data_IF_570161548321
#
_entry.id   IF_570161548321
#
_cell.length_a   1.000
_cell.length_b   1.000
_cell.length_c   1.000
_cell.angle_alpha   90.00
_cell.angle_beta   90.00
_cell.angle_gamma   90.00
#
_symmetry.space_group_name_H-M   'P 1'
#
loop_
_entity.id
_entity.type
_entity.pdbx_description
1 polymer ?
#
# COMPACT_ATOMS: atom_id res chain seq x y z
N UNK A 1 -4.85 10.75 -20.03
CA UNK A 1 -5.47 9.47 -18.69
C UNK A 1 -4.26 8.37 -18.61
N UNK A 2 -3.18 9.26 -19.24
CA UNK A 2 -1.73 8.50 -19.88
C UNK A 2 -0.82 8.11 -18.44
N UNK A 3 -0.74 9.21 -17.48
CA UNK A 3 0.09 8.94 -16.59
C UNK A 3 -0.79 8.33 -15.40
N UNK A 4 -1.92 7.97 -15.21
CA UNK A 4 -2.43 6.96 -14.20
C UNK A 4 -2.32 5.75 -14.66
N UNK A 5 -2.58 5.46 -15.71
CA UNK A 5 -2.45 4.47 -16.73
C UNK A 5 -1.00 3.81 -16.32
N UNK A 6 0.62 4.68 -16.82
CA UNK A 6 1.74 4.40 -16.71
C UNK A 6 2.18 3.87 -15.10
N UNK A 7 1.40 4.87 -14.18
CA UNK A 7 1.02 4.58 -12.93
C UNK A 7 1.13 3.12 -12.64
N UNK A 8 -0.10 2.42 -13.22
CA UNK A 8 -0.77 1.52 -13.05
C UNK A 8 0.05 -0.02 -13.46
N UNK A 9 0.59 0.38 -14.49
CA UNK A 9 1.12 -0.67 -15.55
C UNK A 9 2.71 -0.67 -15.63
N UNK A 10 3.14 -0.40 -14.42
CA UNK A 10 5.20 -0.32 -14.38
C UNK A 10 5.34 -1.21 -13.48
N UNK A 11 4.66 -2.24 -13.31
CA UNK A 11 5.34 -3.63 -12.09
C UNK A 11 4.71 -5.05 -13.46
N UNK A 12 6.00 -5.14 -14.51
CA UNK A 12 6.12 -6.15 -15.24
C UNK A 12 6.81 -7.43 -13.73
N UNK A 13 5.29 -8.07 -13.19
CA UNK A 13 6.12 -9.47 -13.21
C UNK A 13 6.15 -10.18 -11.73
N UNK A 14 5.29 -9.79 -10.79
CA UNK A 14 5.27 -10.50 -9.47
C UNK A 14 4.36 -10.33 -8.81
N UNK A 15 3.63 -11.52 -7.49
CA UNK A 15 2.77 -10.68 -6.71
C UNK A 15 2.63 -10.10 -6.03
N UNK A 16 1.46 -9.49 -5.88
CA UNK A 16 1.18 -8.13 -5.07
C UNK A 16 2.29 -6.25 -5.91
N UNK A 17 2.08 -7.00 -6.88
CA UNK A 17 3.38 -5.22 -8.08
C UNK A 17 4.45 -5.24 -7.46
N UNK A 18 5.06 -6.31 -6.79
CA UNK A 18 6.58 -6.39 -6.26
C UNK A 18 7.58 -7.24 -7.68
N UNK A 19 8.32 -7.10 -7.99
CA UNK A 19 9.36 -7.11 -8.80
C UNK A 19 10.32 -9.03 -8.48
N UNK A 20 10.78 -9.51 -9.53
CA UNK A 20 11.58 -10.97 -9.22
C UNK A 20 12.52 -10.53 -8.11
N UNK A 21 12.51 -11.12 -6.97
CA UNK A 21 13.77 -10.56 -6.08
C UNK A 21 15.19 -11.26 -7.15
N UNK A 22 16.28 -10.21 -7.32
CA UNK A 22 17.70 -10.93 -7.37
C UNK A 22 17.90 -9.46 -8.43
N UNK A 23 17.05 -8.67 -9.07
CA UNK A 23 17.73 -7.42 -9.96
C UNK A 23 18.72 -6.51 -9.02
N UNK A 24 19.09 -5.74 -10.21
CA UNK A 24 20.16 -4.68 -10.03
C UNK A 24 19.85 -3.50 -9.47
N UNK A 25 19.52 -3.12 -8.07
CA UNK A 25 19.19 -2.06 -7.66
C UNK A 25 19.43 -0.50 -8.12
N UNK A 26 18.71 0.03 -8.96
CA UNK A 26 18.33 1.09 -9.78
C UNK A 26 17.41 2.30 -8.48
N UNK A 27 18.91 3.12 -8.13
CA UNK A 27 17.73 4.07 -6.79
C UNK A 27 17.01 5.01 -7.53
N UNK A 28 17.37 5.13 -8.73
CA UNK A 28 16.34 6.46 -9.72
C UNK A 28 15.02 6.04 -10.29
N UNK A 29 14.83 4.21 -10.31
CA UNK A 29 13.86 3.74 -10.63
C UNK A 29 12.66 3.16 -9.37
N UNK A 30 13.64 3.30 -8.27
CA UNK A 30 12.94 3.04 -7.02
C UNK A 30 12.42 4.38 -6.58
N UNK A 31 13.02 5.09 -6.83
CA UNK A 31 12.51 6.57 -5.91
C UNK A 31 11.39 7.16 -6.92
N UNK A 32 11.35 7.23 -8.09
CA UNK A 32 9.66 7.02 -9.24
C UNK A 32 8.95 6.39 -8.77
N UNK A 33 8.94 5.62 -8.20
CA UNK A 33 7.72 4.43 -7.48
C UNK A 33 6.75 5.27 -7.08
N UNK A 34 5.21 5.40 -7.80
CA UNK A 34 4.13 5.96 -7.17
C UNK A 34 4.39 6.10 -5.94
N UNK A 35 4.09 4.70 -5.71
CA UNK A 35 4.24 4.47 -3.81
C UNK A 35 5.31 5.03 -2.85
N UNK A 36 6.40 5.25 -3.43
CA UNK A 36 6.93 5.93 -2.63
C UNK A 36 7.38 7.47 -2.60
N UNK A 37 6.96 7.69 -4.03
CA UNK A 37 6.70 9.63 -4.43
C UNK A 37 5.55 9.96 -3.13
N UNK A 38 4.45 8.96 -3.15
CA UNK A 38 3.32 9.50 -1.86
C UNK A 38 3.71 9.33 -0.56
N UNK A 39 4.73 8.14 -0.27
CA UNK A 39 5.07 8.28 0.71
C UNK A 39 5.99 9.33 1.27
N UNK A 40 7.05 10.05 0.42
CA UNK A 40 7.73 11.05 0.40
C UNK A 40 7.08 12.43 0.57
N UNK A 41 6.01 12.36 0.20
CA UNK A 41 4.85 13.24 0.19
C UNK A 41 4.42 13.36 2.14
N UNK A 42 4.17 12.42 2.43
CA UNK A 42 3.61 12.22 3.31
C UNK A 42 4.47 12.37 4.82
N UNK A 43 5.88 12.12 4.47
CA UNK A 43 7.13 12.37 5.09
C UNK A 43 7.17 13.88 5.53
N UNK A 44 7.25 14.79 4.00
CA UNK A 44 7.30 15.79 4.20
C UNK A 44 6.41 16.82 4.56
N UNK A 45 5.29 16.44 4.82
CA UNK A 45 3.93 16.84 5.13
C UNK A 45 3.89 16.88 7.08
N UNK A 46 4.67 15.21 6.97
CA UNK A 46 4.64 15.19 8.74
C UNK A 46 5.78 15.67 9.40
N UNK A 47 7.25 16.14 8.21
CA UNK A 47 8.08 17.20 9.27
C UNK A 47 7.69 18.44 9.47
N UNK A 48 6.99 18.99 8.16
CA UNK A 48 6.50 20.42 8.35
C UNK A 48 5.70 20.93 9.37
N UNK A 49 4.80 19.97 9.59
CA UNK A 49 3.16 19.97 10.90
C UNK A 49 4.22 19.56 12.36
N UNK A 50 5.03 18.98 12.48
CA UNK A 50 5.66 18.72 13.79
C UNK A 50 6.48 19.76 14.08
N UNK A 51 7.66 20.14 13.01
CA UNK A 51 8.59 21.20 12.83
C UNK A 51 7.68 23.05 12.73
N UNK A 52 6.95 22.87 12.69
CA UNK A 52 6.18 24.29 12.82
C UNK A 52 5.68 24.17 14.25
N UNK A 53 5.45 23.35 14.36
CA UNK A 53 4.31 23.33 16.40
C UNK A 53 5.83 23.25 16.87
N UNK A 54 6.84 22.41 16.90
CA UNK A 54 7.86 22.48 18.00
C UNK A 54 8.71 23.86 17.78
N UNK A 55 8.73 24.45 16.51
CA UNK A 55 9.89 25.57 16.67
C UNK A 55 9.10 26.93 17.57
N UNK A 56 7.44 26.87 16.71
CA UNK A 56 7.04 27.98 17.57
C UNK A 56 5.62 28.00 17.68
N UNK A 57 5.15 26.56 18.15
CA UNK A 57 3.98 26.55 19.10
C UNK A 57 4.10 27.03 20.45
N UNK A 58 5.01 27.46 21.38
CA UNK A 58 5.07 27.60 22.75
C UNK A 58 5.48 29.04 22.82
N UNK A 59 4.72 29.56 23.65
CA UNK A 59 5.01 31.06 24.15
C UNK A 59 5.24 31.30 25.67
N UNK A 60 6.01 31.63 26.75
CA UNK A 60 5.98 31.60 27.96
C UNK A 60 5.29 32.84 28.11
N UNK A 61 3.84 32.38 29.01
CA UNK A 61 2.86 33.68 29.48
C UNK A 61 3.72 34.70 30.82
N UNK A 62 3.30 35.63 31.06
CA UNK A 62 3.52 36.74 32.41
C UNK A 62 3.65 35.65 33.47
N UNK A 63 3.39 35.12 33.77
CA UNK A 63 3.12 34.05 34.71
C UNK A 63 4.46 32.99 35.03
N UNK A 64 5.85 32.77 33.73
CA UNK A 64 6.83 32.26 33.27
C UNK A 64 6.36 30.86 33.00
N UNK A 65 4.85 30.71 32.60
CA UNK A 65 4.70 29.39 32.22
C UNK A 65 4.51 29.22 30.58
N UNK A 66 5.34 28.12 30.32
CA UNK A 66 4.84 27.28 28.29
C UNK A 66 3.26 27.32 28.31
N UNK A 67 3.01 28.29 27.40
CA UNK A 67 1.17 27.66 27.16
C UNK A 67 1.52 27.89 25.41
N UNK A 68 0.66 26.84 25.02
CA UNK A 68 0.42 26.61 23.74
C UNK A 68 -0.57 28.13 22.64
N UNK A 69 -0.07 27.94 21.73
CA UNK A 69 -0.39 28.92 20.63
C UNK A 69 -1.73 28.61 20.14
N UNK A 70 -2.43 27.51 20.36
CA UNK A 70 -3.69 26.74 20.36
C UNK A 70 -4.46 27.29 21.49
N UNK A 71 -5.04 28.22 21.48
CA UNK A 71 -5.60 29.29 22.65
C UNK A 71 -5.14 28.84 23.95
N UNK A 72 -4.04 28.69 24.33
CA UNK A 72 -3.36 28.08 25.68
C UNK A 72 -3.39 26.30 25.74
N UNK A 73 -3.84 26.09 25.00
CA UNK A 73 -4.37 24.25 25.22
C UNK A 73 -2.90 23.47 24.84
N UNK A 74 -2.33 23.29 25.84
CA UNK A 74 -1.39 22.12 25.85
C UNK A 74 -1.10 20.69 25.40
N UNK A 75 -2.61 20.46 25.17
CA UNK A 75 -2.85 19.17 24.55
C UNK A 75 -3.14 19.44 23.16
N UNK A 76 -3.51 20.58 22.84
CA UNK A 76 -3.42 20.64 21.22
C UNK A 76 -2.21 20.61 20.36
N UNK A 77 -1.06 21.58 20.80
CA UNK A 77 0.28 21.50 20.40
C UNK A 77 1.01 20.06 20.86
N UNK A 78 0.74 19.54 22.03
CA UNK A 78 1.09 18.03 22.13
C UNK A 78 0.27 17.01 20.87
N UNK A 79 -0.73 16.84 20.35
CA UNK A 79 -1.33 16.11 20.31
C UNK A 79 -1.30 16.04 18.50
N UNK A 80 -0.32 17.41 18.15
CA UNK A 80 -0.38 17.66 16.38
C UNK A 80 1.20 17.46 16.36
N UNK A 81 1.68 17.61 17.34
CA UNK A 81 3.23 17.18 17.62
C UNK A 81 3.61 15.88 17.28
N UNK A 82 2.10 15.10 18.54
CA UNK A 82 2.58 13.34 18.08
C UNK A 82 2.07 12.90 16.61
N UNK A 83 1.33 13.55 16.40
CA UNK A 83 0.71 12.98 15.25
C UNK A 83 1.96 13.15 14.12
N UNK A 84 2.47 14.13 13.84
CA UNK A 84 3.30 14.51 13.30
C UNK A 84 4.70 13.48 13.22
N UNK A 85 4.97 13.53 14.43
CA UNK A 85 6.67 12.74 14.47
C UNK A 85 6.60 11.20 14.50
N UNK A 86 4.91 10.89 14.76
CA UNK A 86 4.84 9.06 14.37
C UNK A 86 4.45 9.13 12.66
N UNK A 87 3.56 10.33 11.88
CA UNK A 87 3.51 10.16 10.65
C UNK A 87 4.81 10.57 9.72
N UNK A 88 6.00 10.98 10.31
CA UNK A 88 7.13 11.08 10.45
C UNK A 88 8.25 9.79 10.27
N UNK A 89 8.16 9.21 11.32
CA UNK A 89 8.68 7.96 11.65
C UNK A 89 7.89 6.60 10.89
N UNK A 90 6.48 6.61 11.00
CA UNK A 90 5.73 5.58 9.72
C UNK A 90 5.99 5.90 8.24
N UNK A 91 5.83 7.21 7.77
CA UNK A 91 6.84 7.16 6.36
C UNK A 91 7.81 6.90 6.37
N UNK A 92 8.91 6.76 6.95
CA UNK A 92 10.27 6.67 6.88
C UNK A 92 10.40 5.04 6.59
N UNK A 93 9.37 4.29 7.93
CA UNK A 93 9.74 2.76 7.98
C UNK A 93 8.92 2.18 6.99
N UNK A 94 7.56 2.41 6.24
CA UNK A 94 7.01 2.33 5.06
C UNK A 94 8.06 2.60 3.80
N UNK A 95 8.86 3.37 3.53
CA UNK A 95 9.51 4.24 2.69
C UNK A 95 10.69 2.21 2.71
N UNK A 96 11.57 2.25 3.63
CA UNK A 96 12.14 1.32 4.27
C UNK A 96 11.17 -0.15 3.90
N UNK A 97 10.54 -0.55 4.20
CA UNK A 97 9.06 -1.57 4.10
C UNK A 97 9.35 -2.04 2.53
N UNK A 98 8.93 -0.72 1.67
CA UNK A 98 8.99 -0.58 -0.25
C UNK A 98 10.51 -1.53 -0.74
N UNK A 99 11.54 -1.01 -0.06
CA UNK A 99 12.86 -1.58 -0.28
C UNK A 99 12.65 -3.39 0.33
N UNK A 100 12.50 -3.41 1.26
CA UNK A 100 12.38 -4.39 1.80
C UNK A 100 11.47 -5.45 0.98
N UNK A 101 10.55 -4.97 0.25
CA UNK A 101 9.21 -5.92 -0.31
C UNK A 101 9.78 -6.40 -1.34
N UNK A 102 11.02 -5.63 -2.15
CA UNK A 102 11.33 -6.04 -3.42
C UNK A 102 12.22 -7.54 -2.85
N UNK A 103 12.58 -7.56 -1.59
CA UNK A 103 13.56 -8.77 -1.55
C UNK A 103 13.08 -9.70 -0.72
N UNK A 104 11.36 -9.65 -0.62
CA UNK A 104 10.58 -11.08 0.05
C UNK A 104 10.22 -11.60 -0.83
N UNK A 105 10.86 -12.81 -1.27
CA UNK A 105 10.18 -14.01 -1.82
C UNK A 105 8.64 -14.44 -1.78
N UNK A 106 8.61 -14.72 -0.37
CA UNK A 106 7.04 -15.14 0.14
C UNK A 106 6.23 -14.45 0.15
N UNK A 107 4.88 -14.73 -0.42
CA UNK A 107 3.60 -14.23 -1.06
C UNK A 107 2.90 -13.57 0.06
N UNK A 108 3.38 -14.52 1.61
CA UNK A 108 2.04 -14.05 2.50
C UNK A 108 3.18 -13.33 3.52
N UNK A 109 3.94 -13.14 3.33
CA UNK A 109 4.83 -11.86 3.46
C UNK A 109 4.79 -10.11 3.03
N UNK A 110 4.53 -10.07 1.69
CA UNK A 110 3.94 -9.34 1.45
C UNK A 110 2.18 -9.32 1.17
N UNK A 111 1.54 -10.01 1.34
CA UNK A 111 0.23 -9.59 2.09
C UNK A 111 -0.01 -8.98 2.99
N UNK A 112 1.39 -9.65 4.27
CA UNK A 112 0.89 -8.93 5.57
C UNK A 112 0.66 -7.51 5.10
N UNK A 113 2.49 -7.46 5.06
CA UNK A 113 2.80 -5.77 4.80
C UNK A 113 1.61 -4.99 4.06
N UNK A 114 1.20 -5.19 2.68
CA UNK A 114 0.46 -4.52 1.85
C UNK A 114 -1.22 -4.78 3.26
N UNK A 115 -1.59 -5.20 3.75
CA UNK A 115 -2.42 -5.13 4.62
C UNK A 115 -2.22 -4.14 6.06
N UNK A 116 -0.31 -4.12 6.22
CA UNK A 116 -0.86 -3.33 7.47
C UNK A 116 -0.34 -2.24 6.87
N UNK A 117 -0.22 -1.76 5.92
CA UNK A 117 0.39 -0.28 5.06
C UNK A 117 -0.80 0.36 4.39
N UNK A 118 -1.91 -0.73 4.13
CA UNK A 118 -3.44 -0.38 3.85
C UNK A 118 -3.88 0.31 5.08
N UNK A 119 -3.75 -0.41 6.39
CA UNK A 119 -4.77 -0.35 7.56
C UNK A 119 -4.02 0.87 8.54
N UNK A 120 -3.06 1.05 8.33
CA UNK A 120 -2.35 2.42 9.15
C UNK A 120 -2.49 3.37 8.29
N UNK A 121 -2.50 3.51 6.92
CA UNK A 121 -2.63 4.60 6.28
C UNK A 121 -3.99 5.24 6.39
N UNK A 122 -4.61 4.34 6.77
CA UNK A 122 -6.37 4.71 6.86
C UNK A 122 -7.09 5.70 8.10
N UNK A 123 -5.99 4.82 8.84
CA UNK A 123 -5.74 5.26 10.73
C UNK A 123 -5.19 6.37 10.55
N UNK A 124 -3.80 6.40 9.86
CA UNK A 124 -3.54 7.73 10.23
C UNK A 124 -4.04 8.51 9.46
N UNK A 125 -4.57 9.10 8.23
CA UNK A 125 -5.65 9.61 7.78
C UNK A 125 -6.59 10.36 8.38
N UNK A 126 -6.78 9.05 9.29
CA UNK A 126 -8.31 9.69 10.40
C UNK A 126 -7.56 10.63 11.39
N UNK A 127 -7.05 10.49 11.62
CA UNK A 127 -6.04 10.67 12.61
C UNK A 127 -5.63 12.25 12.34
N UNK A 128 -4.95 12.32 10.88
CA UNK A 128 -4.92 13.96 10.83
C UNK A 128 -5.97 14.54 10.41
N UNK A 129 -7.14 14.32 10.16
CA UNK A 129 -8.75 14.77 10.03
C UNK A 129 -8.97 14.94 11.66
N UNK A 130 -8.86 14.21 12.53
CA UNK A 130 -8.96 15.02 13.90
C UNK A 130 -8.20 16.07 13.97
N UNK A 131 -6.52 15.97 13.82
CA UNK A 131 -5.92 16.84 13.69
C UNK A 131 -6.07 18.48 13.29
N UNK A 132 -6.46 18.12 11.99
CA UNK A 132 -7.11 19.78 11.47
C UNK A 132 -7.99 20.15 11.79
N UNK A 133 -9.05 19.39 12.63
CA UNK A 133 -10.36 20.03 12.91
C UNK A 133 -10.41 20.69 14.54
N UNK A 134 -9.31 19.73 15.51
CA UNK A 134 -8.69 19.87 16.77
C UNK A 134 -8.09 21.18 16.32
N UNK A 135 -6.96 21.25 15.72
CA UNK A 135 -6.03 22.44 15.75
C UNK A 135 -6.59 23.53 14.89
N UNK A 136 -7.65 23.47 14.37
CA UNK A 136 -8.15 24.34 13.49
C UNK A 136 -9.25 25.01 14.47
N UNK A 137 -10.20 24.34 15.24
CA UNK A 137 -10.87 24.75 16.52
C UNK A 137 -10.47 25.77 17.60
N UNK A 138 -9.16 25.20 18.10
CA UNK A 138 -8.21 26.01 18.81
C UNK A 138 -7.80 27.15 18.32
N UNK A 139 -7.11 26.65 17.17
CA UNK A 139 -6.44 28.38 16.65
C UNK A 139 -7.59 29.73 16.40
N UNK A 140 -9.23 29.02 16.20
CA UNK A 140 -10.01 30.18 15.33
C UNK A 140 -10.79 30.66 16.98
N UNK A 141 -10.13 30.08 18.04
CA UNK A 141 -10.72 30.65 19.12
C UNK A 141 -9.19 31.48 20.28
N UNK A 142 -8.14 31.14 19.36
CA UNK A 142 -6.98 31.64 20.07
C UNK A 142 -7.01 33.50 20.15
N UNK A 143 -6.35 33.96 20.87
CA UNK A 143 -5.81 35.32 21.14
C UNK A 143 -4.58 34.94 20.03
N UNK A 144 -4.97 36.85 19.37
CA UNK A 144 -3.69 36.61 18.22
C UNK A 144 -2.28 36.76 19.36
N UNK A 145 -1.18 35.99 19.12
CA UNK A 145 -0.11 36.34 19.44
C UNK A 145 0.61 38.17 19.68
N UNK A 146 0.93 38.22 20.58
CA UNK A 146 1.47 39.54 20.72
C UNK A 146 2.54 39.64 19.75
N UNK A 147 2.55 40.68 18.48
CA UNK A 147 3.61 40.98 17.66
C UNK A 147 3.47 39.80 15.95
N UNK A 148 2.58 39.12 16.31
CA UNK A 148 2.56 38.20 15.21
C UNK A 148 3.54 36.83 15.08
N UNK A 149 4.50 36.88 15.95
CA UNK A 149 5.05 36.09 15.97
C UNK A 149 4.92 34.41 16.34
N UNK A 150 5.12 33.67 15.69
CA UNK A 150 4.24 32.27 15.92
C UNK A 150 3.18 31.81 14.88
N UNK A 151 2.24 32.57 14.28
CA UNK A 151 1.07 32.45 13.52
C UNK A 151 1.29 31.68 12.16
N UNK A 152 2.25 32.08 11.47
CA UNK A 152 2.36 31.83 10.25
C UNK A 152 2.75 30.15 10.28
N UNK A 153 3.32 29.81 11.38
CA UNK A 153 4.05 28.63 11.42
C UNK A 153 2.84 27.40 12.27
N UNK A 154 1.62 28.16 13.29
CA UNK A 154 0.23 27.98 13.52
C UNK A 154 -0.44 27.36 11.90
N UNK A 155 -0.72 28.65 11.46
CA UNK A 155 -1.11 28.61 10.07
C UNK A 155 -0.68 26.97 9.25
N UNK A 156 0.28 27.35 9.08
CA UNK A 156 0.99 26.40 8.14
C UNK A 156 0.90 24.75 8.37
N UNK A 157 0.77 24.86 9.74
CA UNK A 157 0.76 23.25 10.51
C UNK A 157 -0.28 22.83 10.20
N UNK A 158 -1.65 23.23 10.34
CA UNK A 158 -3.38 23.53 9.88
C UNK A 158 -3.51 23.12 8.50
N UNK A 159 -2.63 23.88 7.64
CA UNK A 159 -3.17 23.25 5.99
C UNK A 159 -2.30 22.09 5.83
N UNK A 160 -0.89 21.94 6.53
CA UNK A 160 -0.39 20.91 6.08
C UNK A 160 -1.24 19.82 6.59
N UNK A 161 -1.82 19.59 7.86
CA UNK A 161 -2.63 18.64 8.34
C UNK A 161 -3.45 17.99 7.77
N UNK A 162 -4.35 19.30 6.92
CA UNK A 162 -5.13 19.37 6.02
C UNK A 162 -5.07 18.35 4.93
N UNK A 163 -3.74 18.56 4.05
CA UNK A 163 -3.51 18.19 3.08
C UNK A 163 -2.79 16.87 3.21
N UNK A 164 -2.47 16.57 4.14
CA UNK A 164 -1.52 14.95 5.01
C UNK A 164 -2.93 14.19 4.77
N UNK A 165 -4.26 14.48 4.93
CA UNK A 165 -5.29 13.33 4.96
C UNK A 165 -5.54 12.69 4.03
N UNK A 166 -5.81 13.63 2.47
CA UNK A 166 -5.46 13.35 1.22
C UNK A 166 -4.65 12.48 1.37
N UNK A 167 -2.98 12.87 1.10
CA UNK A 167 -2.04 12.40 0.86
C UNK A 167 -1.80 10.68 1.93
N UNK A 168 -2.37 10.64 2.97
CA UNK A 168 -2.43 9.44 3.37
C UNK A 168 -3.85 8.52 2.99
N UNK A 169 -4.68 9.21 2.62
CA UNK A 169 -6.25 8.51 2.12
C UNK A 169 -5.80 7.97 0.80
N UNK A 170 -4.61 8.62 0.13
CA UNK A 170 -4.00 8.15 -1.40
C UNK A 170 -3.51 7.06 -1.19
N UNK A 171 -2.53 7.40 -0.51
CA UNK A 171 -1.62 6.02 0.20
C UNK A 171 -2.54 4.51 0.65
N UNK A 172 -3.79 5.04 0.91
CA UNK A 172 -4.16 3.48 1.64
C UNK A 172 -5.15 2.94 0.43
N UNK A 173 -5.44 3.83 -0.60
CA UNK A 173 -5.72 3.24 -1.59
C UNK A 173 -5.59 3.05 -2.80
N UNK A 174 -4.00 3.60 -2.48
CA UNK A 174 -2.79 2.46 -3.79
C UNK A 174 -2.59 1.03 -2.97
N UNK A 175 -2.19 0.70 -1.55
CA UNK A 175 -1.86 -0.08 -1.17
C UNK A 175 -3.45 -0.89 -1.29
N UNK A 176 -4.41 -0.69 -1.26
CA UNK A 176 -5.84 -1.36 -1.64
C UNK A 176 -5.85 -1.94 -2.86
N UNK A 177 -5.24 -1.00 -3.73
CA UNK A 177 -5.62 -1.60 -5.03
C UNK A 177 -4.40 -2.79 -5.44
N UNK A 178 -3.11 -2.74 -4.73
CA UNK A 178 -2.14 -3.24 -4.61
C UNK A 178 -2.55 -4.68 -4.22
N UNK A 179 -2.95 -4.83 -3.08
CA UNK A 179 -3.76 -5.66 -2.49
C UNK A 179 -4.96 -7.01 -3.26
N UNK A 180 -5.93 -5.63 -3.84
CA UNK A 180 -6.71 -6.31 -4.87
C UNK A 180 -5.99 -7.53 -6.67
N UNK A 181 -4.73 -6.91 -6.79
CA UNK A 181 -3.57 -6.91 -7.72
C UNK A 181 -3.44 -8.98 -7.27
N UNK A 182 -2.84 -8.67 -6.18
CA UNK A 182 -2.20 -9.54 -5.14
C UNK A 182 -3.04 -10.79 -5.20
N UNK A 183 -4.24 -10.67 -4.13
CA UNK A 183 -5.17 -11.06 -3.84
C UNK A 183 -5.37 -12.23 -5.18
N UNK A 184 -5.54 -11.59 -6.83
CA UNK A 184 -6.13 -12.24 -8.08
C UNK A 184 -5.20 -13.50 -8.56
N UNK A 185 -3.53 -12.69 -8.22
CA UNK A 185 -2.66 -13.86 -8.54
C UNK A 185 -2.30 -14.81 -7.25
N UNK A 186 -2.67 -15.12 -6.09
CA UNK A 186 -2.68 -15.68 -4.97
C UNK A 186 -3.49 -16.93 -6.11
N UNK A 187 -4.81 -17.03 -6.51
CA UNK A 187 -5.07 -17.67 -7.08
C UNK A 187 -5.16 -18.18 -8.40
N UNK A 188 -3.93 -17.55 -9.18
CA UNK A 188 -3.38 -18.15 -10.23
C UNK A 188 -2.61 -19.44 -9.75
N UNK A 189 -1.82 -19.11 -8.80
CA UNK A 189 -0.35 -19.77 -8.69
C UNK A 189 -0.99 -20.71 -7.44
N UNK A 190 -2.31 -20.93 -7.08
CA UNK A 190 -2.20 -21.76 -6.29
C UNK A 190 -2.87 -23.25 -7.41
N UNK A 191 -3.50 -22.69 -8.94
CA UNK A 191 -3.75 -23.67 -9.59
C UNK A 191 -2.48 -23.99 -10.08
N UNK A 192 -1.92 -23.39 -10.34
CA UNK A 192 -0.57 -24.28 -11.05
C UNK A 192 0.34 -24.74 -10.25
N UNK A 193 0.27 -24.88 -8.95
CA UNK A 193 0.72 -26.08 -7.99
C UNK A 193 0.48 -27.08 -7.61
N UNK A 194 -0.63 -27.48 -8.30
CA UNK A 194 -1.29 -28.99 -8.87
C UNK A 194 -0.49 -30.12 -10.14
N UNK A 195 0.21 -30.63 -9.59
CA UNK A 195 1.00 -31.27 -10.90
C UNK A 195 -0.36 -31.90 -12.00
N UNK A 196 -1.20 -32.35 -11.33
CA UNK A 196 -1.96 -32.88 -11.95
C UNK A 196 -3.30 -31.80 -13.17
N UNK A 197 -3.19 -30.40 -12.56
CA UNK A 197 -3.41 -29.40 -13.86
C UNK A 197 -3.05 -28.94 -14.77
N UNK A 198 -1.37 -28.99 -14.77
CA UNK A 198 -0.87 -28.33 -16.16
C UNK A 198 -0.96 -29.28 -17.16
N UNK A 199 -1.53 -30.33 -17.08
CA UNK A 199 -1.67 -31.11 -18.45
C UNK A 199 -2.89 -29.93 -18.73
N UNK A 200 -4.16 -29.41 -17.92
CA UNK A 200 -5.42 -28.76 -18.73
C UNK A 200 -5.13 -27.65 -19.31
N UNK A 201 -3.98 -26.67 -18.64
CA UNK A 201 -3.51 -25.28 -18.78
C UNK A 201 -3.20 -25.06 -20.31
N UNK A 202 -2.73 -25.58 -20.64
CA UNK A 202 -1.90 -25.51 -22.12
C UNK A 202 -3.28 -25.25 -22.95
N UNK A 203 -4.79 -25.51 -22.76
CA UNK A 203 -6.21 -25.49 -23.41
C UNK A 203 -6.44 -24.25 -23.08
N UNK A 204 -6.28 -23.41 -22.01
CA UNK A 204 -7.30 -22.00 -21.33
C UNK A 204 -6.53 -20.48 -21.73
N UNK A 205 -4.89 -20.77 -22.01
CA UNK A 205 -4.60 -19.09 -22.24
C UNK A 205 -5.07 -18.46 -23.38
N UNK A 206 -6.02 -18.73 -23.80
CA UNK A 206 -6.67 -17.67 -24.78
C UNK A 206 -7.68 -17.44 -25.04
N UNK A 207 -7.74 -16.20 -24.05
CA UNK A 207 -8.74 -14.99 -24.25
C UNK A 207 -7.69 -13.73 -24.14
N UNK A 208 -6.85 -13.23 -24.74
CA UNK A 208 -6.64 -11.81 -25.79
C UNK A 208 -7.62 -11.76 -26.24
N UNK A 209 -8.49 -10.90 -25.55
CA UNK A 209 -9.62 -9.98 -26.31
C UNK A 209 -8.96 -9.15 -27.25
N UNK A 210 -8.72 -9.90 -28.76
CA UNK A 210 -8.96 -9.21 -29.95
C UNK A 210 -9.11 -9.92 -31.32
N UNK A 211 -10.40 -9.38 -32.12
CA UNK A 211 -10.65 -9.45 -33.55
C UNK A 211 -10.91 -11.13 -33.93
N UNK A 212 -12.30 -10.45 -34.83
CA UNK A 212 -12.84 -11.44 -35.79
C UNK A 212 -12.56 -12.87 -36.17
N UNK A 213 -13.81 -13.30 -36.37
CA UNK A 213 -13.97 -14.73 -37.65
C UNK A 213 -14.25 -15.83 -36.88
N UNK A 214 -15.66 -16.62 -37.48
CA UNK A 214 -16.08 -17.98 -37.36
C UNK A 214 -15.06 -18.85 -37.16
N UNK A 215 -15.47 -20.23 -35.98
CA UNK A 215 -15.31 -21.57 -36.21
C UNK A 215 -15.34 -21.89 -35.53
N UNK A 216 -16.68 -22.74 -35.74
CA UNK A 216 -17.14 -24.01 -34.12
C UNK A 216 -15.93 -24.82 -33.27
N UNK A 217 -15.89 -25.00 -32.07
CA UNK A 217 -15.26 -25.94 -31.63
C UNK A 217 -16.54 -26.58 -30.87
N UNK A 218 -16.07 -27.49 -31.15
CA UNK A 218 -17.00 -29.19 -30.58
C UNK A 218 -17.14 -29.84 -29.15
N UNK A 219 -18.28 -30.03 -27.94
CA UNK A 219 -17.69 -30.15 -27.08
C UNK A 219 -17.46 -31.67 -26.54
N UNK A 220 -16.63 -32.08 -25.98
CA UNK A 220 -16.03 -33.60 -25.88
C UNK A 220 -16.79 -34.30 -24.57
N UNK A 221 -17.87 -34.90 -25.35
CA UNK A 221 -19.06 -35.86 -24.73
C UNK A 221 -19.78 -36.25 -25.37
N UNK A 222 -19.38 -37.66 -25.90
CA UNK A 222 -20.26 -38.47 -26.87
C UNK A 222 -19.22 -39.23 -26.98
N UNK A 223 -19.77 -41.01 -26.33
CA UNK A 223 -19.29 -42.10 -26.68
C UNK A 223 -18.49 -43.10 -25.82
N UNK A 224 -19.90 -43.54 -24.89
CA UNK A 224 -19.90 -44.90 -24.30
C UNK A 224 -20.89 -45.54 -24.89
N UNK A 225 -19.86 -46.61 -25.84
CA UNK A 225 -20.67 -47.83 -25.79
C UNK A 225 -20.03 -48.69 -27.01
N UNK A 226 -19.11 -49.71 -26.02
CA UNK A 226 -19.67 -51.42 -26.49
C UNK A 226 -18.39 -52.23 -27.78
N UNK A 227 -17.62 -52.94 -27.35
CA UNK A 227 -17.12 -54.06 -27.74
C UNK A 227 -16.18 -54.67 -28.20
N UNK A 228 -15.45 -55.76 -27.49
CA UNK A 228 -14.51 -56.88 -28.08
C UNK A 228 -13.09 -56.78 -26.73
N UNK A 229 -13.27 -57.72 -26.51
CA UNK A 229 -11.95 -59.44 -26.61
C UNK A 229 -10.67 -58.95 -26.51
N UNK A 230 -10.18 -58.70 -25.77
CA UNK A 230 -8.99 -60.51 -25.12
C UNK A 230 -8.34 -60.20 -24.04
N UNK A 231 -8.70 -61.65 -23.54
CA UNK A 231 -8.07 -61.75 -22.09
C UNK A 231 -6.33 -62.57 -21.75
N UNK A 232 -5.27 -62.31 -21.48
CA UNK A 232 -4.56 -62.50 -21.27
C UNK A 232 -3.49 -61.90 -20.19
N UNK A 233 -3.06 -62.45 -18.95
CA UNK A 233 -2.50 -63.77 -18.19
C UNK A 233 -1.75 -63.09 -16.97
N UNK A 234 -2.39 -63.66 -16.02
CA UNK A 234 -1.66 -63.19 -14.95
C UNK A 234 -0.51 -63.86 -14.23
N UNK A 235 0.74 -63.48 -14.37
CA UNK A 235 1.85 -64.32 -13.97
C UNK A 235 2.74 -63.45 -12.71
N UNK A 236 2.20 -64.71 -11.73
CA UNK A 236 2.42 -64.29 -10.69
C UNK A 236 4.32 -64.79 -10.26
N UNK A 237 5.10 -63.99 -9.69
CA UNK A 237 6.23 -64.81 -8.99
C UNK A 237 6.67 -64.35 -8.17
N UNK A 238 6.91 -65.35 -6.77
CA UNK A 238 8.68 -65.02 -6.24
C UNK A 238 8.17 -67.03 -5.20
N UNK A 239 9.13 -66.92 -4.29
CA UNK A 239 10.45 -66.98 -4.08
C UNK A 239 11.84 -67.77 -4.63
N UNK A 240 12.69 -67.09 -4.24
CA UNK A 240 13.87 -68.01 -4.85
C UNK A 240 14.72 -68.46 -3.53
N UNK A 241 15.31 -69.66 -3.68
CA UNK A 241 16.22 -70.00 -2.80
C UNK A 241 17.49 -69.96 -3.33
#
# INVERSE_FOLDING_TARGET
MDILTQILNMNAGGAYGGGKAGGAFDPLTFAMKPQVVIRALCWLFSIVVFGCISSEGWRTDENGKEVCLYNGDAMACKYGNTIGVFGFLASMAFIVGEYLFERMSSVKSRKRYVMADMGFSAFWAFMYFISFVYLWSQWSSAPMPPGGVGSSNMEAAIFFSFFSIFVWALCAFLAYKRFLIGAGDEFTSAFETDPANVVHQQAYTSYSMDNDNDQYSTSPFSGQQQQGMEQQGMEYQQPTY
#
